data_IF_520501072914
#
_entry.id   IF_520501072914
#
_cell.length_a   1.000
_cell.length_b   1.000
_cell.length_c   1.000
_cell.angle_alpha   90.00
_cell.angle_beta   90.00
_cell.angle_gamma   90.00
#
_symmetry.space_group_name_H-M   'P 1'
#
loop_
_entity.id
_entity.type
_entity.pdbx_description
1 polymer ?
#
# COMPACT_ATOMS: atom_id res chain seq x y z
N UNK A 1 22.03 10.87 13.04
CA UNK A 1 20.04 10.52 13.38
C UNK A 1 19.84 11.91 14.13
N UNK A 2 19.26 12.97 13.87
CA UNK A 2 18.78 14.17 14.80
C UNK A 2 17.23 13.49 15.25
N UNK A 3 17.10 13.10 16.41
CA UNK A 3 15.61 13.12 16.95
C UNK A 3 15.39 14.68 17.45
N UNK A 4 13.60 14.61 16.96
CA UNK A 4 12.77 15.53 17.60
C UNK A 4 12.85 17.42 16.74
N UNK A 5 13.28 17.35 15.33
CA UNK A 5 13.21 18.05 14.45
C UNK A 5 11.35 17.87 14.01
N UNK A 6 11.10 19.38 13.98
CA UNK A 6 9.58 18.98 13.04
C UNK A 6 9.99 18.81 11.87
N UNK A 7 9.51 18.11 11.11
CA UNK A 7 9.48 18.11 9.77
C UNK A 7 8.96 19.39 8.67
N UNK A 8 8.30 20.65 9.18
CA UNK A 8 8.21 22.11 8.97
C UNK A 8 6.87 21.70 7.70
N UNK A 9 7.34 22.85 6.43
CA UNK A 9 6.15 22.17 5.41
C UNK A 9 6.50 21.16 4.84
N UNK A 10 5.53 20.08 4.67
CA UNK A 10 6.05 18.76 4.23
C UNK A 10 4.38 18.74 3.08
N UNK A 11 5.21 18.49 1.80
CA UNK A 11 4.36 18.53 0.70
C UNK A 11 4.48 16.47 0.10
N UNK A 12 3.42 16.22 -0.69
CA UNK A 12 3.48 14.95 -1.03
C UNK A 12 4.56 13.81 -0.90
N UNK A 13 5.34 14.75 -1.76
CA UNK A 13 6.98 13.43 -1.96
C UNK A 13 7.58 13.60 -0.84
N UNK A 14 8.00 14.67 0.17
CA UNK A 14 8.52 14.31 1.49
C UNK A 14 7.74 13.92 2.41
N UNK A 15 6.37 13.87 2.37
CA UNK A 15 5.28 13.03 3.10
C UNK A 15 5.56 11.46 3.25
N UNK A 16 5.45 11.30 1.99
CA UNK A 16 6.13 9.85 1.25
C UNK A 16 7.21 8.89 1.70
N UNK A 17 8.59 10.10 1.57
CA UNK A 17 9.70 9.86 1.75
C UNK A 17 10.29 9.87 2.96
N UNK A 18 9.33 10.52 4.31
CA UNK A 18 9.48 10.60 5.66
C UNK A 18 8.44 9.30 6.30
N UNK A 19 7.66 9.15 5.92
CA UNK A 19 6.28 8.39 6.36
C UNK A 19 5.70 9.60 7.30
N UNK A 20 5.39 10.17 7.02
CA UNK A 20 4.60 11.48 7.78
C UNK A 20 2.92 11.63 8.23
N UNK A 21 3.06 10.75 9.15
CA UNK A 21 1.57 10.55 9.92
C UNK A 21 0.37 11.69 9.83
N UNK A 22 1.50 12.97 10.15
CA UNK A 22 0.15 13.99 10.33
C UNK A 22 -0.39 14.88 8.66
N UNK A 23 0.91 14.30 7.63
CA UNK A 23 0.35 14.74 6.38
C UNK A 23 -1.08 13.90 6.02
N UNK A 24 -0.68 12.29 6.05
CA UNK A 24 -1.82 11.40 6.47
C UNK A 24 -3.14 11.67 7.15
N UNK A 25 -3.24 11.98 8.25
CA UNK A 25 -3.97 12.47 8.77
C UNK A 25 -5.13 13.63 8.37
N UNK A 26 -3.91 14.63 7.70
CA UNK A 26 -4.86 15.49 7.21
C UNK A 26 -5.48 15.26 6.04
N UNK A 27 -5.07 14.76 4.93
CA UNK A 27 -5.11 14.09 3.80
C UNK A 27 -6.81 13.26 3.92
N UNK A 28 -6.49 12.52 5.20
CA UNK A 28 -7.74 11.15 5.25
C UNK A 28 -8.98 12.37 5.71
N UNK A 29 -8.85 13.52 6.90
CA UNK A 29 -9.86 14.46 7.32
C UNK A 29 -10.33 15.21 5.93
N UNK A 30 -9.72 15.63 5.15
CA UNK A 30 -10.37 16.28 3.69
C UNK A 30 -10.79 15.37 2.95
N UNK A 31 -10.30 14.12 2.77
CA UNK A 31 -10.92 13.37 1.72
C UNK A 31 -12.06 12.55 2.38
N UNK A 32 -11.92 12.40 3.67
CA UNK A 32 -13.34 11.75 4.24
C UNK A 32 -13.70 10.13 4.57
N UNK A 33 -14.19 9.65 5.05
CA UNK A 33 -13.89 8.30 5.01
C UNK A 33 -14.39 7.56 3.91
N UNK A 34 -15.91 8.19 3.47
CA UNK A 34 -16.56 7.98 2.15
C UNK A 34 -15.96 7.87 1.12
N UNK A 35 -14.75 8.39 0.57
CA UNK A 35 -14.29 8.90 -0.61
C UNK A 35 -13.12 7.36 -0.41
N UNK A 36 -12.50 7.80 0.89
CA UNK A 36 -11.40 6.34 1.41
C UNK A 36 -11.99 4.69 1.21
N UNK A 37 -13.24 4.68 1.78
CA UNK A 37 -14.13 3.64 1.62
C UNK A 37 -14.06 3.09 -0.09
N UNK A 38 -14.48 4.18 -1.17
CA UNK A 38 -14.58 3.97 -2.53
C UNK A 38 -13.41 3.83 -3.31
N UNK A 39 -12.22 4.27 -2.98
CA UNK A 39 -11.05 4.32 -3.40
C UNK A 39 -10.67 2.31 -3.07
N UNK A 40 -10.46 2.33 -1.50
CA UNK A 40 -10.29 1.19 -1.11
C UNK A 40 -10.90 -0.17 -1.87
N UNK A 41 -12.27 -0.34 -2.28
CA UNK A 41 -13.05 -0.83 -2.86
C UNK A 41 -12.15 -1.16 -4.16
N UNK A 42 -12.10 -0.34 -5.24
CA UNK A 42 -11.51 0.34 -6.41
C UNK A 42 -10.12 -0.31 -6.18
N UNK A 43 -9.04 -0.52 -5.59
CA UNK A 43 -7.89 -1.04 -4.95
C UNK A 43 -7.88 -2.78 -4.28
N UNK A 44 -9.59 -3.16 -4.52
CA UNK A 44 -10.06 -4.70 -3.70
C UNK A 44 -9.37 -4.65 -2.73
N UNK A 45 -9.41 -3.94 -2.04
CA UNK A 45 -10.17 -4.28 -0.10
C UNK A 45 -11.49 -4.74 0.30
N UNK A 46 -11.23 -5.58 0.96
CA UNK A 46 -12.56 -6.15 1.54
C UNK A 46 -13.07 -6.75 0.62
N UNK A 47 -12.49 -7.54 -0.52
CA UNK A 47 -12.75 -8.99 -1.25
C UNK A 47 -11.21 -9.25 -1.91
N UNK A 48 -11.35 -10.83 -1.74
CA UNK A 48 -10.43 -11.55 -2.34
C UNK A 48 -10.17 -11.03 -3.75
N UNK A 49 -9.07 -10.66 -4.28
CA UNK A 49 -8.57 -10.26 -5.74
C UNK A 49 -8.52 -11.41 -6.73
N UNK A 50 -8.99 -12.88 -6.43
CA UNK A 50 -9.00 -13.81 -6.92
C UNK A 50 -7.95 -14.97 -7.73
N UNK A 51 -6.38 -14.89 -7.15
CA UNK A 51 -5.86 -15.83 -7.12
C UNK A 51 -5.85 -17.08 -7.46
N UNK A 52 -5.41 -18.00 -8.66
CA UNK A 52 -5.60 -18.89 -8.60
C UNK A 52 -5.15 -20.13 -6.94
N UNK A 53 -5.95 -19.87 -6.04
CA UNK A 53 -5.38 -20.40 -5.19
C UNK A 53 -6.58 -20.77 -3.96
N UNK A 54 -7.11 -21.71 -3.34
CA UNK A 54 -7.96 -21.93 -2.56
C UNK A 54 -7.33 -20.52 -1.08
N UNK A 55 -8.63 -20.47 -0.44
CA UNK A 55 -8.37 -19.73 1.10
C UNK A 55 -7.59 -18.50 1.15
N UNK A 56 -8.21 -17.68 -0.22
CA UNK A 56 -8.03 -16.14 -0.09
C UNK A 56 -8.51 -15.14 0.76
N UNK A 57 -7.93 -14.57 1.56
CA UNK A 57 -8.18 -13.91 2.36
C UNK A 57 -8.70 -12.59 1.59
N UNK A 58 -9.54 -11.64 1.73
CA UNK A 58 -10.43 -10.04 1.38
C UNK A 58 -9.96 -8.93 2.03
N UNK A 59 -9.26 -9.06 3.09
CA UNK A 59 -8.59 -8.45 4.07
C UNK A 59 -10.06 -7.51 4.56
N UNK A 60 -10.33 -6.49 5.28
CA UNK A 60 -11.58 -5.39 5.84
C UNK A 60 -11.00 -4.05 5.73
N UNK A 61 -12.06 -3.85 4.88
CA UNK A 61 -11.92 -2.10 5.02
C UNK A 61 -12.95 -2.10 5.38
N UNK A 62 -12.90 -1.07 7.23
CA UNK A 62 -13.79 -0.34 7.92
C UNK A 62 -14.67 0.80 7.59
N UNK A 63 -15.85 0.58 7.89
CA UNK A 63 -16.14 2.12 7.38
C UNK A 63 -17.41 2.02 8.34
N UNK A 64 -18.45 3.36 8.52
CA UNK A 64 -19.38 3.42 9.62
C UNK A 64 -20.47 2.60 9.44
N UNK A 65 -21.07 1.93 8.79
CA UNK A 65 -21.92 0.83 8.40
C UNK A 65 -21.86 -0.62 9.23
N UNK A 66 -20.06 -1.18 8.83
CA UNK A 66 -19.29 -1.82 9.37
C UNK A 66 -19.16 -1.85 10.81
N UNK A 67 -19.15 -0.83 10.97
CA UNK A 67 -18.73 -0.68 13.03
C UNK A 67 -19.88 -0.72 13.48
N UNK A 68 -21.04 0.32 13.06
CA UNK A 68 -22.15 0.06 14.00
C UNK A 68 -22.90 -1.65 13.90
N UNK A 69 -22.22 -2.08 13.09
CA UNK A 69 -23.02 -3.70 12.83
C UNK A 69 -22.08 -4.52 13.69
N UNK A 70 -20.84 -4.13 13.46
CA UNK A 70 -19.64 -5.21 14.65
C UNK A 70 -19.79 -4.62 15.88
N UNK A 71 -20.74 -3.67 16.54
CA UNK A 71 -20.45 -3.28 17.83
C UNK A 71 -22.26 -3.09 17.95
N UNK A 72 -23.07 -4.11 18.31
CA UNK A 72 -24.13 -3.71 18.26
C UNK A 72 -24.95 -4.18 19.43
N UNK A 73 -24.18 -4.30 20.39
CA UNK A 73 -24.72 -4.93 21.77
C UNK A 73 -25.34 -3.74 22.32
N UNK A 74 -25.99 -4.02 23.74
CA UNK A 74 -26.02 -2.70 24.51
C UNK A 74 -25.09 -1.61 25.03
N UNK A 75 -23.73 -2.83 25.63
CA UNK A 75 -22.57 -2.28 26.15
C UNK A 75 -21.91 -1.70 25.28
N UNK A 76 -22.04 -1.70 23.91
CA UNK A 76 -21.37 -1.50 23.26
C UNK A 76 -22.03 0.27 22.62
N UNK A 77 -23.63 0.51 22.45
CA UNK A 77 -24.38 1.35 22.25
C UNK A 77 -23.91 2.46 23.52
N UNK A 78 -23.91 1.85 24.80
CA UNK A 78 -23.96 2.77 26.30
C UNK A 78 -22.49 3.01 26.00
N UNK A 79 -21.06 2.84 25.71
CA UNK A 79 -19.78 3.13 25.59
C UNK A 79 -19.49 4.05 24.18
N UNK A 80 -20.84 4.02 23.30
CA UNK A 80 -20.58 4.52 22.22
C UNK A 80 -19.76 3.87 20.94
N UNK A 81 -19.30 2.94 21.44
CA UNK A 81 -18.44 2.18 20.19
C UNK A 81 -18.91 1.57 18.95
N UNK A 82 -20.07 2.09 18.43
CA UNK A 82 -21.25 1.94 17.45
C UNK A 82 -20.48 2.95 16.36
N UNK A 83 -20.49 4.27 17.07
CA UNK A 83 -20.19 5.53 16.59
C UNK A 83 -18.93 5.60 15.70
N UNK A 84 -19.11 6.26 14.43
CA UNK A 84 -18.04 6.69 13.72
C UNK A 84 -17.44 7.56 14.13
N UNK A 85 -15.97 8.44 14.17
CA UNK A 85 -15.26 9.11 14.59
C UNK A 85 -14.07 9.76 14.24
N UNK A 86 -13.88 11.24 14.20
CA UNK A 86 -13.08 11.84 13.22
C UNK A 86 -11.19 10.54 13.06
N UNK A 87 -10.86 10.33 14.36
CA UNK A 87 -9.59 9.54 14.81
C UNK A 87 -9.80 8.06 13.65
N UNK A 88 -11.22 7.59 13.73
CA UNK A 88 -11.12 6.16 12.94
C UNK A 88 -10.91 6.64 11.66
N UNK A 89 -11.27 7.69 10.81
CA UNK A 89 -10.67 8.12 9.85
C UNK A 89 -9.08 8.60 9.94
N UNK A 90 -8.60 9.08 10.85
CA UNK A 90 -7.32 9.18 10.78
C UNK A 90 -6.04 7.67 10.98
N UNK A 91 -7.09 6.93 11.79
CA UNK A 91 -6.50 5.18 11.67
C UNK A 91 -6.68 5.05 10.35
N UNK A 92 -7.51 5.21 9.64
CA UNK A 92 -7.68 4.20 8.54
C UNK A 92 -7.00 5.42 7.36
N UNK A 93 -6.40 6.41 7.61
CA UNK A 93 -5.86 7.56 6.50
C UNK A 93 -4.35 6.84 6.42
N UNK A 94 -3.73 6.22 7.54
CA UNK A 94 -2.31 5.46 7.77
C UNK A 94 -2.19 4.05 7.77
N UNK A 95 -3.29 3.37 7.28
CA UNK A 95 -3.15 2.29 7.14
C UNK A 95 -3.62 1.17 8.28
N UNK A 96 -3.88 2.19 9.60
CA UNK A 96 -4.24 1.65 11.42
C UNK A 96 -5.98 1.26 11.37
N UNK A 97 -5.82 1.00 12.71
CA UNK A 97 -7.23 0.20 13.44
C UNK A 97 -7.86 -0.54 12.69
N UNK A 98 -8.97 -0.88 12.80
CA UNK A 98 -9.47 -2.22 11.95
C UNK A 98 -9.35 -2.33 10.49
N UNK A 99 -8.56 -1.65 9.64
CA UNK A 99 -8.06 -2.02 8.62
C UNK A 99 -7.41 -3.13 8.59
N UNK A 100 -7.48 -3.90 7.56
CA UNK A 100 -6.70 -5.73 7.45
C UNK A 100 -6.67 -5.75 6.24
N UNK A 101 -5.43 -6.30 5.59
CA UNK A 101 -4.98 -6.44 4.17
C UNK A 101 -4.09 -7.44 4.13
N UNK A 102 -4.30 -8.06 3.03
CA UNK A 102 -3.16 -9.20 2.78
C UNK A 102 -1.71 -8.80 2.63
N UNK A 103 -0.45 -9.47 2.28
CA UNK A 103 0.31 -9.14 1.47
C UNK A 103 0.36 -9.16 0.07
N UNK A 104 -0.74 -10.13 -0.11
CA UNK A 104 -1.17 -10.03 -1.76
C UNK A 104 -1.39 -8.52 -2.60
N UNK A 105 -2.56 -8.36 -1.55
CA UNK A 105 -3.00 -6.78 -1.64
C UNK A 105 -2.10 -5.95 -1.82
N UNK A 106 -1.10 -6.01 -1.00
CA UNK A 106 0.19 -4.91 -0.77
C UNK A 106 0.86 -5.06 -1.92
N UNK A 107 1.12 -6.41 -2.55
CA UNK A 107 1.86 -6.32 -3.48
C UNK A 107 0.73 -5.82 -4.86
N UNK A 108 -0.34 -6.02 -4.97
CA UNK A 108 -1.06 -5.97 -6.17
C UNK A 108 -1.75 -4.41 -5.98
N UNK A 109 -1.30 -3.34 -5.47
CA UNK A 109 -1.18 -2.17 -5.19
C UNK A 109 0.41 -1.55 -5.58
N UNK A 110 1.54 -2.30 -5.06
CA UNK A 110 3.05 -1.74 -5.39
C UNK A 110 2.69 -2.30 -7.13
N UNK A 111 1.92 -2.73 -7.62
CA UNK A 111 1.87 -3.36 -9.45
C UNK A 111 0.74 -2.23 -10.03
N UNK A 112 0.04 -1.73 -9.08
CA UNK A 112 -0.98 -0.76 -9.75
C UNK A 112 -0.03 0.58 -10.18
N UNK A 113 1.20 1.03 -9.34
CA UNK A 113 2.20 2.10 -9.63
C UNK A 113 2.47 2.23 -10.30
N UNK A 114 3.58 0.67 -10.60
CA UNK A 114 4.58 0.51 -11.15
C UNK A 114 3.77 0.33 -13.00
N UNK A 115 2.46 -0.21 -12.83
CA UNK A 115 1.89 -0.18 -14.17
C UNK A 115 1.15 0.66 -15.12
N UNK A 116 1.08 2.05 -14.35
CA UNK A 116 0.01 3.05 -14.73
C UNK A 116 -0.72 3.22 -14.12
N UNK A 117 -1.07 2.58 -13.36
CA UNK A 117 -2.55 2.61 -12.56
C UNK A 117 -3.42 1.97 -13.01
N UNK A 118 -3.16 0.19 -13.18
CA UNK A 118 -4.19 -0.65 -13.95
C UNK A 118 -3.72 -1.51 -12.72
N UNK A 119 -4.72 -2.10 -11.79
CA UNK A 119 -5.35 -2.98 -10.99
C UNK A 119 -5.29 -4.64 -12.00
N UNK A 120 -4.34 -4.92 -11.89
CA UNK A 120 -4.14 -6.35 -12.47
C UNK A 120 -4.65 -8.10 -11.74
N UNK A 121 -5.18 -9.17 -11.80
CA UNK A 121 -5.46 -9.99 -11.29
C UNK A 121 -3.63 -10.61 -11.18
N UNK A 122 -3.67 -11.08 -9.81
CA UNK A 122 -2.68 -11.76 -9.45
C UNK A 122 -2.83 -13.53 -10.04
N UNK A 123 -1.55 -13.83 -10.58
CA UNK A 123 -1.41 -15.29 -11.24
C UNK A 123 -0.52 -16.10 -10.77
N UNK A 124 -0.71 -16.87 -10.45
CA UNK A 124 0.69 -18.52 -10.03
C UNK A 124 1.00 -18.92 -11.81
N UNK A 125 -0.15 -19.16 -12.09
CA UNK A 125 0.34 -19.73 -13.32
C UNK A 125 1.22 -19.05 -14.34
N UNK A 126 2.25 -19.77 -15.10
CA UNK A 126 3.41 -19.31 -15.83
C UNK A 126 2.41 -18.81 -17.08
N UNK A 127 1.93 -17.75 -17.94
CA UNK A 127 1.31 -17.22 -18.75
C UNK A 127 2.58 -17.25 -19.71
N UNK A 128 1.94 -18.32 -21.00
CA UNK A 128 2.25 -18.13 -22.58
C UNK A 128 2.94 -17.22 -22.82
N UNK A 129 3.70 -16.97 -23.66
CA UNK A 129 3.81 -15.50 -24.94
C UNK A 129 2.82 -15.11 -25.29
N UNK A 130 2.12 -16.16 -25.29
CA UNK A 130 0.69 -15.40 -26.57
C UNK A 130 -0.59 -15.20 -25.13
N UNK A 131 -0.38 -15.62 -24.01
CA UNK A 131 -1.45 -15.31 -23.17
C UNK A 131 -0.54 -13.58 -22.73
N UNK A 132 0.95 -13.41 -22.17
CA UNK A 132 1.35 -11.95 -22.24
C UNK A 132 0.66 -11.47 -23.23
N UNK A 133 0.43 -11.67 -24.48
CA UNK A 133 0.01 -10.66 -25.39
C UNK A 133 -1.68 -10.01 -25.48
N UNK A 134 -2.20 -11.40 -25.06
CA UNK A 134 -3.44 -10.91 -24.71
C UNK A 134 -4.05 -10.29 -23.26
N UNK A 135 -2.90 -9.75 -22.63
CA UNK A 135 -3.05 -9.26 -21.24
C UNK A 135 -3.71 -10.26 -20.44
N UNK A 136 -2.84 -9.55 -19.13
CA UNK A 136 -3.25 -10.41 -18.04
C UNK A 136 -4.91 -9.25 -17.51
N UNK A 137 -5.36 -10.21 -16.97
CA UNK A 137 -6.81 -9.32 -16.70
C UNK A 137 -6.82 -8.12 -15.78
N UNK A 138 -6.50 -7.04 -16.41
CA UNK A 138 -6.22 -5.99 -16.51
C UNK A 138 -7.26 -4.60 -15.94
N UNK A 139 -7.49 -4.01 -14.60
CA UNK A 139 -8.87 -2.80 -14.97
C UNK A 139 -7.83 -1.83 -14.73
N UNK A 140 -8.09 -0.65 -15.60
CA UNK A 140 -7.85 0.86 -15.42
C UNK A 140 -8.21 1.66 -14.18
N UNK A 141 -7.73 1.97 -13.28
CA UNK A 141 -8.16 2.56 -12.04
C UNK A 141 -8.37 4.33 -12.79
N UNK A 142 -7.98 4.94 -14.01
CA UNK A 142 -8.46 5.96 -14.57
C UNK A 142 -7.38 7.23 -13.12
N UNK A 143 -6.35 6.41 -13.03
CA UNK A 143 -5.56 7.16 -12.17
C UNK A 143 -4.70 8.25 -13.51
N UNK A 144 -4.58 9.58 -12.98
CA UNK A 144 -3.96 10.44 -13.91
C UNK A 144 -2.48 10.27 -14.05
N UNK A 145 -1.95 10.26 -15.23
CA UNK A 145 -0.52 9.60 -15.26
C UNK A 145 0.44 10.74 -14.03
N UNK A 146 -0.07 11.92 -13.91
CA UNK A 146 0.75 12.57 -12.89
C UNK A 146 0.84 12.64 -11.81
N UNK A 147 -0.34 12.20 -11.38
CA UNK A 147 -0.38 11.72 -9.89
C UNK A 147 0.28 9.94 -10.26
N UNK A 148 0.64 9.44 -10.77
CA UNK A 148 1.39 8.05 -10.55
C UNK A 148 2.84 8.55 -10.24
N UNK A 149 3.47 9.46 -11.59
CA UNK A 149 4.56 10.17 -11.45
C UNK A 149 4.77 10.98 -10.18
N UNK A 150 4.17 11.27 -9.26
CA UNK A 150 3.97 12.06 -8.52
C UNK A 150 4.29 11.14 -7.05
N UNK A 151 3.38 9.98 -7.09
CA UNK A 151 3.54 8.88 -5.97
C UNK A 151 4.80 8.82 -6.18
N UNK A 152 5.16 8.04 -7.39
CA UNK A 152 6.38 6.87 -7.53
C UNK A 152 7.60 8.02 -6.95
N UNK A 153 7.81 9.42 -7.85
CA UNK A 153 8.93 10.29 -7.09
C UNK A 153 8.82 10.17 -5.67
N UNK A 154 8.00 10.26 -4.61
CA UNK A 154 8.02 9.98 -3.28
C UNK A 154 8.39 8.92 -2.99
N UNK A 155 8.14 7.57 -3.26
CA UNK A 155 8.27 6.29 -3.05
C UNK A 155 9.88 6.41 -3.22
N UNK A 156 10.69 6.74 -4.40
CA UNK A 156 11.63 6.35 -4.70
C UNK A 156 12.57 7.34 -3.71
N UNK A 157 12.00 8.42 -3.11
CA UNK A 157 12.77 9.45 -2.67
C UNK A 157 12.87 8.49 -1.01
N UNK A 158 11.79 7.78 -0.82
CA UNK A 158 11.54 7.01 0.28
C UNK A 158 13.15 6.24 0.76
N UNK A 159 13.67 5.70 -0.80
CA UNK A 159 14.81 4.54 -0.90
C UNK A 159 16.24 5.16 -0.74
N UNK A 160 16.07 6.79 -1.27
CA UNK A 160 17.10 7.59 -1.00
C UNK A 160 17.59 8.07 0.39
N UNK A 161 18.62 9.11 0.24
CA UNK A 161 19.45 9.77 1.43
C UNK A 161 18.12 10.39 2.25
N UNK A 162 17.94 9.99 3.49
CA UNK A 162 17.05 11.09 4.46
C UNK A 162 15.32 10.23 3.95
N UNK A 163 15.17 9.45 3.19
CA UNK A 163 14.55 8.35 3.17
C UNK A 163 14.16 7.71 4.30
N UNK A 164 12.97 6.84 4.66
CA UNK A 164 12.65 6.23 5.99
C UNK A 164 13.43 4.55 5.38
N UNK A 165 13.60 4.14 4.09
CA UNK A 165 13.66 2.88 3.19
C UNK A 165 15.47 2.74 3.20
N UNK A 166 16.04 4.22 3.19
CA UNK A 166 17.41 4.03 2.79
C UNK A 166 18.26 3.50 3.04
N UNK A 167 18.03 2.75 4.27
CA UNK A 167 19.15 1.98 5.20
C UNK A 167 19.25 0.47 4.39
N UNK A 168 18.31 -0.03 4.16
CA UNK A 168 18.25 -0.96 2.95
C UNK A 168 18.25 -1.19 1.70
N UNK A 169 18.52 0.14 1.36
CA UNK A 169 18.98 -0.22 -0.35
C UNK A 169 20.33 0.38 -0.63
N UNK A 170 20.97 0.78 0.26
CA UNK A 170 22.66 0.27 0.46
C UNK A 170 23.04 -0.52 1.19
N UNK A 171 21.93 -2.16 1.30
CA UNK A 171 23.11 -3.04 2.33
C UNK A 171 23.26 -3.79 1.11
N UNK A 172 25.25 -3.71 1.18
CA UNK A 172 25.35 -4.90 0.87
C UNK A 172 25.93 -6.00 1.76
N UNK A 173 25.40 -7.44 1.54
CA UNK A 173 25.87 -8.62 2.30
C UNK A 173 27.33 -8.62 1.97
N UNK A 174 28.17 -8.59 2.82
CA UNK A 174 29.88 -8.62 2.64
C UNK A 174 29.93 -10.23 3.23
N UNK A 175 29.60 -11.11 2.28
CA UNK A 175 29.73 -12.71 2.13
C UNK A 175 31.24 -12.65 2.12
N UNK A 176 32.07 -12.79 3.27
CA UNK A 176 33.53 -13.05 3.33
C UNK A 176 33.57 -14.61 2.76
N UNK A 177 33.18 -15.30 2.18
CA UNK A 177 33.54 -16.21 1.73
C UNK A 177 32.73 -16.48 0.20
N UNK A 178 34.12 -16.37 -0.46
CA UNK A 178 34.13 -16.75 -2.37
C UNK A 178 33.64 -17.93 -1.95
N UNK A 179 31.88 -18.13 -2.58
CA UNK A 179 31.73 -18.56 -3.76
C UNK A 179 31.14 -18.34 -4.92
N UNK A 180 32.30 -18.59 -5.52
CA UNK A 180 31.56 -17.88 -7.03
C UNK A 180 30.71 -18.77 -8.01
N UNK A 181 29.44 -18.22 -8.02
CA UNK A 181 28.47 -18.44 -9.10
C UNK A 181 28.77 -17.61 -9.57
N UNK A 182 28.80 -18.38 -10.89
CA UNK A 182 28.78 -17.55 -12.55
C UNK A 182 28.14 -16.77 -12.67
N UNK A 183 28.39 -15.58 -13.27
CA UNK A 183 27.72 -14.34 -13.78
C UNK A 183 27.47 -14.90 -15.09
N UNK A 184 25.81 -15.40 -15.46
CA UNK A 184 24.91 -14.75 -16.33
C UNK A 184 23.75 -14.47 -16.03
N UNK A 185 23.56 -12.80 -16.40
CA UNK A 185 22.44 -12.44 -17.09
C UNK A 185 21.65 -11.89 -15.32
N UNK A 186 21.77 -10.90 -14.41
CA UNK A 186 21.65 -10.38 -13.94
C UNK A 186 20.85 -8.51 -14.30
N UNK A 187 20.46 -8.82 -15.19
CA UNK A 187 19.37 -7.45 -15.50
C UNK A 187 17.90 -7.87 -15.65
N UNK A 188 17.16 -7.72 -13.98
CA UNK A 188 15.85 -7.69 -14.15
C UNK A 188 15.54 -7.73 -12.29
N UNK A 189 16.36 -8.34 -11.88
CA UNK A 189 15.84 -8.84 -10.03
C UNK A 189 16.23 -7.67 -9.15
N UNK A 190 15.73 -6.26 -9.05
CA UNK A 190 15.72 -5.39 -7.59
C UNK A 190 13.95 -5.23 -7.57
N UNK A 191 13.38 -5.02 -8.04
CA UNK A 191 11.74 -4.65 -7.89
C UNK A 191 11.04 -5.23 -7.44
N UNK A 192 11.21 -6.19 -6.02
CA UNK A 192 9.74 -6.54 -5.43
C UNK A 192 10.87 -6.76 -3.56
N UNK A 193 10.78 -6.12 -2.97
CA UNK A 193 10.90 -5.92 -1.70
C UNK A 193 11.07 -4.67 -0.54
N UNK A 194 9.80 -3.37 -0.68
CA UNK A 194 9.80 -3.13 0.33
C UNK A 194 8.53 -1.68 0.41
N UNK A 195 7.28 -2.26 0.91
CA UNK A 195 6.16 -1.69 0.61
C UNK A 195 5.79 -2.19 2.18
N UNK A 196 6.70 -2.89 2.82
CA UNK A 196 6.02 -3.13 4.38
C UNK A 196 6.28 -1.67 5.33
N UNK A 197 6.90 -1.09 5.00
CA UNK A 197 7.17 0.27 5.49
C UNK A 197 6.53 1.67 5.40
N UNK A 198 5.54 1.62 4.41
CA UNK A 198 4.01 2.95 4.15
C UNK A 198 2.61 2.70 4.49
N UNK A 199 2.37 1.35 4.99
CA UNK A 199 0.75 1.30 5.77
C UNK A 199 1.63 1.11 7.50
#
# INVERSE_FOLDING_TARGET
MQYGKTDGVVDVVKALQRSNDIYFYKAAEWLGITKLVVWAKRLGIGAPLGIELAGEAGGLMPDPGWKAKQFDTSEDREARNDQWYLGDTYHVGIGQGYLLTTPLQVNAWTNVIANGGKLCKPTIKKQSKEHRAKGTECKDLGIKKETIELITEGMVAACETGGTGWPLFGFGVNVSTRQRIDEKNTDTLTHTSMFSFLF
#
